data_IF_980236114363
#
_entry.id   IF_980236114363
#
_cell.length_a   1.000
_cell.length_b   1.000
_cell.length_c   1.000
_cell.angle_alpha   90.00
_cell.angle_beta   90.00
_cell.angle_gamma   90.00
#
_symmetry.space_group_name_H-M   'P 1'
#
loop_
_entity.id
_entity.type
_entity.pdbx_description
1 polymer ?
#
# COMPACT_ATOMS: atom_id res chain seq x y z
N UNK A 1 -9.29 -11.15 -4.02
CA UNK A 1 -10.41 -10.66 -5.17
C UNK A 1 -10.40 -11.60 -6.51
N UNK A 2 -9.45 -12.45 -6.50
CA UNK A 2 -9.43 -13.66 -7.88
C UNK A 2 -11.39 -14.15 -7.79
N UNK A 3 -11.93 -14.62 -6.94
CA UNK A 3 -13.29 -15.03 -6.97
C UNK A 3 -14.05 -14.50 -7.59
N UNK A 4 -14.21 -13.21 -7.48
CA UNK A 4 -14.97 -11.88 -7.51
C UNK A 4 -14.94 -11.92 -9.28
N UNK A 5 -13.68 -12.04 -9.92
CA UNK A 5 -13.44 -11.63 -11.36
C UNK A 5 -12.60 -12.95 -11.70
N UNK A 6 -13.36 -14.02 -12.12
CA UNK A 6 -12.87 -15.21 -12.93
C UNK A 6 -12.24 -14.77 -13.92
N UNK A 7 -12.59 -14.53 -14.87
CA UNK A 7 -12.35 -13.30 -16.41
C UNK A 7 -10.78 -13.17 -16.12
N UNK A 8 -10.32 -12.54 -14.81
CA UNK A 8 -9.49 -11.67 -14.88
C UNK A 8 -8.55 -12.68 -14.57
N UNK A 9 -9.13 -13.73 -13.92
CA UNK A 9 -8.17 -14.81 -13.64
C UNK A 9 -8.61 -16.07 -13.95
N UNK A 10 -7.63 -16.01 -15.88
CA UNK A 10 -8.57 -17.15 -16.47
C UNK A 10 -8.17 -18.68 -15.95
N UNK A 11 -6.45 -18.40 -15.48
CA UNK A 11 -5.62 -19.54 -14.99
C UNK A 11 -6.14 -20.20 -13.65
N UNK A 12 -7.07 -19.57 -12.78
CA UNK A 12 -7.52 -19.52 -11.03
C UNK A 12 -6.74 -19.43 -10.43
N UNK A 13 -5.76 -18.47 -10.58
CA UNK A 13 -4.83 -17.68 -9.67
C UNK A 13 -5.65 -17.14 -8.55
N UNK A 14 -4.92 -17.20 -7.13
CA UNK A 14 -5.30 -16.40 -6.09
C UNK A 14 -5.52 -15.31 -5.68
N UNK A 15 -4.88 -14.61 -6.61
CA UNK A 15 -4.75 -13.12 -6.31
C UNK A 15 -4.12 -12.45 -5.42
N UNK A 16 -4.23 -11.54 -4.72
CA UNK A 16 -3.45 -11.01 -3.64
C UNK A 16 -3.69 -11.83 -2.56
N UNK A 17 -2.69 -12.01 -1.42
CA UNK A 17 -2.75 -12.84 -0.32
C UNK A 17 -1.41 -12.19 0.15
N UNK A 18 -1.55 -12.67 1.46
CA UNK A 18 -0.25 -11.80 2.63
C UNK A 18 0.69 -13.02 2.24
N UNK A 19 1.95 -12.39 2.82
CA UNK A 19 3.13 -13.39 2.61
C UNK A 19 3.96 -13.64 1.02
N UNK A 20 3.48 -13.38 0.54
CA UNK A 20 4.14 -13.10 -1.22
C UNK A 20 5.30 -12.10 -1.52
N UNK A 21 6.55 -13.04 -1.37
CA UNK A 21 8.12 -12.15 -1.05
C UNK A 21 7.92 -11.60 -2.29
N UNK A 22 9.33 -9.93 -1.98
CA UNK A 22 9.58 -9.57 -2.82
C UNK A 22 10.81 -10.10 -3.32
N UNK A 23 10.79 -9.84 -4.42
CA UNK A 23 12.25 -10.43 -5.54
C UNK A 23 13.17 -9.60 -5.22
N UNK A 24 14.68 -10.64 -4.12
CA UNK A 24 15.30 -10.01 -3.56
C UNK A 24 16.55 -9.50 -5.01
N UNK A 25 16.44 -7.96 -4.54
CA UNK A 25 17.40 -7.07 -5.52
C UNK A 25 18.65 -6.61 -4.66
N UNK A 26 19.61 -7.14 -4.82
CA UNK A 26 21.13 -7.01 -4.53
C UNK A 26 21.40 -5.19 -4.31
N UNK A 27 20.66 -4.70 -4.31
CA UNK A 27 20.64 -3.04 -3.84
C UNK A 27 19.29 -2.80 -2.78
N UNK A 28 19.18 -3.61 -1.85
CA UNK A 28 17.87 -3.26 -1.41
C UNK A 28 18.62 -2.12 -0.32
N UNK A 29 17.77 -1.23 0.03
CA UNK A 29 17.57 -0.33 0.77
C UNK A 29 17.46 -0.72 2.68
N UNK A 30 18.22 -0.58 3.51
CA UNK A 30 17.99 -0.97 5.05
C UNK A 30 17.16 -0.37 5.51
N UNK A 31 15.78 -1.47 5.66
CA UNK A 31 14.26 -0.89 6.24
C UNK A 31 13.27 -1.70 5.28
N UNK A 32 14.08 -2.34 3.82
CA UNK A 32 12.74 -2.57 3.01
C UNK A 32 12.17 -3.77 3.20
N UNK A 33 10.74 -4.16 3.25
CA UNK A 33 9.92 -4.86 4.04
C UNK A 33 9.95 -6.37 2.55
N UNK A 34 9.85 -7.34 3.21
CA UNK A 34 10.35 -8.60 2.67
C UNK A 34 9.26 -9.34 2.03
N UNK A 35 7.77 -8.43 2.09
CA UNK A 35 6.52 -9.02 1.51
C UNK A 35 5.60 -7.92 0.95
N UNK A 36 5.38 -8.51 -0.15
CA UNK A 36 4.48 -7.30 -0.89
C UNK A 36 3.14 -6.64 -0.74
N UNK A 37 3.43 -5.95 -0.26
CA UNK A 37 1.95 -4.98 -0.11
C UNK A 37 0.88 -5.30 -0.81
N UNK A 38 -0.51 -4.91 -0.30
CA UNK A 38 -1.30 -5.20 -1.67
C UNK A 38 -1.31 -3.74 -2.64
N UNK A 39 -0.65 -2.87 -2.51
CA UNK A 39 -0.48 -1.58 -3.15
C UNK A 39 0.34 -1.82 -4.17
N UNK A 40 1.34 -2.56 -3.81
CA UNK A 40 2.85 -3.32 -4.94
C UNK A 40 2.06 -4.23 -5.67
N UNK A 41 1.20 -4.93 -5.15
CA UNK A 41 0.77 -6.20 -5.88
C UNK A 41 0.01 -5.84 -6.76
N UNK A 42 -1.28 -4.90 -6.47
CA UNK A 42 -2.13 -4.39 -7.62
C UNK A 42 -1.22 -3.23 -8.67
N UNK A 43 -0.28 -2.75 -8.37
CA UNK A 43 0.60 -1.83 -9.33
C UNK A 43 0.91 -3.02 -9.97
N UNK A 44 1.68 -3.73 -9.75
CA UNK A 44 2.49 -4.77 -10.03
C UNK A 44 1.88 -5.48 -11.65
N UNK A 45 0.37 -5.92 -10.90
CA UNK A 45 -0.80 -6.57 -11.85
C UNK A 45 -0.80 -5.98 -13.03
N UNK A 46 -1.35 -4.43 -12.67
CA UNK A 46 -2.00 -3.58 -13.72
C UNK A 46 -1.10 -2.53 -14.31
N UNK A 47 0.69 -3.04 -14.05
CA UNK A 47 1.50 -2.61 -14.54
C UNK A 47 1.30 -2.96 -16.46
N UNK A 48 1.68 -1.99 -17.09
CA UNK A 48 1.64 -2.46 -18.37
C UNK A 48 3.20 -2.37 -19.13
N UNK A 49 2.94 -3.72 -20.20
CA UNK A 49 4.35 -4.71 -20.41
C UNK A 49 3.74 -4.70 -21.56
N UNK A 50 5.02 -4.35 -22.95
CA UNK A 50 5.34 -4.32 -24.14
C UNK A 50 4.87 -6.03 -24.41
N UNK A 51 3.98 -6.26 -25.98
CA UNK A 51 3.84 -7.46 -26.43
C UNK A 51 3.18 -8.38 -25.43
N UNK A 52 2.75 -8.22 -24.05
CA UNK A 52 1.88 -8.98 -23.17
C UNK A 52 0.29 -8.45 -22.67
N UNK A 53 -0.44 -9.60 -23.02
CA UNK A 53 -1.74 -8.82 -22.92
C UNK A 53 -1.87 -8.79 -21.09
N UNK A 54 -2.37 -7.89 -20.56
CA UNK A 54 -2.79 -7.85 -19.34
C UNK A 54 -3.85 -7.76 -19.27
N UNK A 55 -4.62 -8.53 -18.34
CA UNK A 55 -6.31 -8.57 -18.06
C UNK A 55 -7.03 -7.40 -17.33
N UNK A 56 -6.02 -6.89 -15.94
CA UNK A 56 -6.18 -5.87 -15.75
C UNK A 56 -6.18 -4.74 -16.32
N UNK A 57 -6.06 -4.31 -17.70
CA UNK A 57 -5.89 -3.03 -18.34
C UNK A 57 -7.11 -3.41 -19.66
N UNK A 58 -7.13 -4.68 -20.32
CA UNK A 58 -7.60 -5.23 -21.81
C UNK A 58 -9.30 -5.39 -21.24
N UNK A 59 -9.82 -5.44 -20.38
CA UNK A 59 -10.69 -6.31 -19.66
C UNK A 59 -12.79 -5.13 -19.67
N UNK A 60 -11.92 -3.41 -20.20
CA UNK A 60 -12.49 -2.79 -20.03
C UNK A 60 -13.72 -2.41 -18.74
N UNK A 61 -15.14 -2.17 -18.65
CA UNK A 61 -15.75 -2.24 -17.65
C UNK A 61 -15.21 -2.95 -16.32
N UNK A 62 -14.88 -4.00 -16.43
CA UNK A 62 -14.97 -5.02 -15.66
C UNK A 62 -13.15 -4.52 -14.77
N UNK A 63 -12.40 -4.22 -15.77
CA UNK A 63 -11.01 -3.44 -15.57
C UNK A 63 -11.21 -2.23 -14.51
N UNK A 64 -12.27 -1.73 -14.98
CA UNK A 64 -12.48 -0.27 -13.86
C UNK A 64 -13.17 -0.52 -13.26
N UNK A 65 -13.80 -1.60 -12.57
CA UNK A 65 -14.46 -2.46 -11.54
C UNK A 65 -13.27 -2.86 -10.65
N UNK A 66 -12.28 -3.26 -11.02
CA UNK A 66 -11.24 -4.09 -10.41
C UNK A 66 -10.61 -3.13 -9.65
N UNK A 67 -10.41 -2.06 -10.56
CA UNK A 67 -9.50 -0.94 -9.78
C UNK A 67 -9.98 -0.56 -8.78
N UNK A 68 -11.17 0.11 -8.87
CA UNK A 68 -11.89 0.54 -7.44
C UNK A 68 -11.95 -0.03 -6.44
N UNK A 69 -12.43 -1.71 -6.39
CA UNK A 69 -12.46 -2.18 -5.70
C UNK A 69 -10.80 -2.72 -5.34
N UNK A 70 -9.63 -2.69 -5.86
CA UNK A 70 -8.79 -2.85 -5.46
C UNK A 70 -8.40 -1.43 -4.68
N UNK A 71 -8.09 -0.09 -5.05
CA UNK A 71 -8.33 0.86 -4.23
C UNK A 71 -8.95 1.03 -2.86
N UNK A 72 -10.52 0.50 -3.09
CA UNK A 72 -10.87 0.20 -1.87
C UNK A 72 -10.62 -0.58 -0.49
N UNK A 73 -10.08 -1.47 -0.93
CA UNK A 73 -9.37 -2.84 -0.08
C UNK A 73 -8.02 -2.34 0.19
N UNK A 74 -7.20 -1.54 -0.39
CA UNK A 74 -5.94 -0.87 -0.40
C UNK A 74 -6.17 0.31 1.06
N UNK A 75 -7.01 0.84 0.13
CA UNK A 75 -7.30 2.19 1.74
C UNK A 75 -8.02 1.17 3.14
N UNK A 76 -8.76 0.45 2.79
CA UNK A 76 -9.30 -0.26 4.13
C UNK A 76 -8.16 -0.91 4.71
N UNK A 77 -7.23 -1.53 4.17
CA UNK A 77 -6.15 -1.97 4.45
C UNK A 77 -4.78 -0.80 5.63
N UNK A 78 -4.86 0.13 4.65
CA UNK A 78 -4.12 1.17 5.75
C UNK A 78 -4.88 1.90 6.68
N UNK A 79 -6.13 1.76 6.87
CA UNK A 79 -7.14 2.46 8.05
C UNK A 79 -7.21 1.48 9.15
N UNK A 80 -7.18 -0.05 8.23
CA UNK A 80 -6.66 -0.74 9.57
C UNK A 80 -5.19 -0.91 10.18
N UNK A 81 -4.35 -0.80 9.30
CA UNK A 81 -3.03 -0.39 10.08
C UNK A 81 -3.28 1.02 11.07
N UNK A 82 -3.62 1.89 10.81
CA UNK A 82 -3.74 3.58 11.46
C UNK A 82 -4.68 2.81 13.16
N UNK A 83 -5.70 2.45 12.83
CA UNK A 83 -6.38 1.70 13.84
C UNK A 83 -5.59 1.08 14.95
N UNK A 84 -5.13 -0.01 14.33
CA UNK A 84 -4.23 -1.12 15.41
C UNK A 84 -3.34 -0.42 15.59
N UNK A 85 -2.45 0.72 15.15
CA UNK A 85 -1.33 1.30 15.25
C UNK A 85 -1.19 2.45 16.31
N UNK A 86 -2.71 2.51 16.53
CA UNK A 86 -2.88 4.43 17.27
C UNK A 86 -2.48 4.16 18.37
N UNK A 87 -1.84 3.59 19.17
CA UNK A 87 -1.03 3.85 20.41
C UNK A 87 0.57 4.69 20.12
N UNK A 88 0.86 3.72 19.14
CA UNK A 88 2.12 4.28 18.45
C UNK A 88 1.88 5.55 18.09
N UNK A 89 1.56 5.71 16.97
CA UNK A 89 1.48 6.92 16.49
C UNK A 89 1.06 8.15 17.33
N UNK A 90 0.09 8.36 18.18
CA UNK A 90 -0.28 8.73 19.80
C UNK A 90 0.89 9.41 20.28
N UNK A 91 1.82 8.53 20.29
CA UNK A 91 3.18 8.62 21.11
C UNK A 91 3.64 9.38 20.84
N UNK A 92 3.91 9.27 19.64
CA UNK A 92 4.75 10.02 18.62
C UNK A 92 4.59 11.25 18.58
N UNK A 93 3.03 11.91 18.34
CA UNK A 93 2.60 13.13 18.00
C UNK A 93 2.72 13.43 19.94
N UNK A 94 2.56 13.08 20.93
CA UNK A 94 3.09 13.48 22.28
C UNK A 94 4.58 13.68 22.50
N UNK A 95 4.92 12.97 21.96
CA UNK A 95 6.67 13.15 21.83
C UNK A 95 7.18 14.28 20.98
N UNK A 96 6.62 14.29 19.89
CA UNK A 96 6.83 15.68 18.95
C UNK A 96 6.76 17.16 19.93
N UNK A 97 5.16 16.88 20.15
CA UNK A 97 4.59 18.04 21.03
C UNK A 97 5.67 18.46 22.48
N UNK A 98 5.80 17.52 23.07
CA UNK A 98 6.35 17.50 24.04
C UNK A 98 8.21 18.21 23.81
N UNK A 99 8.91 17.60 22.77
CA UNK A 99 10.00 18.08 22.03
C UNK A 99 9.84 19.58 21.90
N UNK A 100 8.92 19.46 20.93
CA UNK A 100 8.88 21.32 20.72
C UNK A 100 8.80 22.73 21.63
N UNK A 101 8.21 22.05 22.34
CA UNK A 101 7.84 22.87 24.08
C UNK A 101 9.24 23.11 24.55
N UNK A 102 9.39 21.46 24.84
CA UNK A 102 11.03 21.59 25.39
C UNK A 102 12.30 22.73 24.48
N UNK A 103 12.11 22.82 22.93
CA UNK A 103 12.78 23.93 22.05
C UNK A 103 12.64 25.23 22.68
N UNK A 104 11.06 25.15 23.09
CA UNK A 104 10.64 26.88 23.32
C UNK A 104 10.60 27.52 21.14
N UNK A 105 9.67 26.39 20.86
CA UNK A 105 9.08 26.56 19.28
C UNK A 105 7.67 27.39 19.84
N UNK A 106 7.67 29.00 19.38
CA UNK A 106 6.54 29.01 20.10
C UNK A 106 5.79 29.96 18.93
N UNK A 107 6.59 30.06 17.74
CA UNK A 107 5.60 30.14 16.03
C UNK A 107 5.18 29.05 15.79
N UNK A 108 3.97 28.79 14.94
CA UNK A 108 3.43 27.18 14.21
C UNK A 108 4.45 26.64 13.38
N UNK A 109 5.19 27.50 12.65
CA UNK A 109 6.67 27.32 11.82
C UNK A 109 7.55 27.12 12.61
N UNK A 110 7.45 26.90 13.64
CA UNK A 110 9.10 26.36 14.00
C UNK A 110 8.52 24.52 14.62
N UNK A 111 7.18 24.54 14.57
CA UNK A 111 6.44 23.39 14.67
C UNK A 111 6.12 22.06 13.80
N UNK A 112 6.98 20.59 13.75
CA UNK A 112 6.55 19.93 12.62
C UNK A 112 7.48 19.95 11.20
N UNK A 113 8.67 20.79 11.38
CA UNK A 113 9.49 20.76 10.03
C UNK A 113 10.36 19.17 10.66
N UNK A 114 10.46 18.49 9.43
CA UNK A 114 10.99 17.09 10.02
C UNK A 114 12.24 16.96 8.73
#
# INVERSE_FOLDING_TARGET
MSLQYPLLFPYGDVGFHTGIKLREVDDQPPGSHDEASMLEFYRYESHYRKDEPNPFTCCGRLSDQLAVNAFSCIETSRLIYHALNQKKLRSETHQGISDAVARGDSDGKDVGTK
#
